data_IF_869625795296
#
_entry.id   IF_869625795296
#
_cell.length_a   1.000
_cell.length_b   1.000
_cell.length_c   1.000
_cell.angle_alpha   90.00
_cell.angle_beta   90.00
_cell.angle_gamma   90.00
#
_symmetry.space_group_name_H-M   'P 1'
#
loop_
_entity.id
_entity.type
_entity.pdbx_description
1 polymer ?
#
# COMPACT_ATOMS: atom_id res chain seq x y z
N UNK A 1 -21.59 -80.80 37.22
CA UNK A 1 -20.63 -79.43 37.35
C UNK A 1 -19.68 -79.14 36.33
N UNK A 2 -20.41 -78.30 35.24
CA UNK A 2 -19.88 -77.64 34.02
C UNK A 2 -19.56 -76.11 34.67
N UNK A 3 -18.26 -76.05 34.34
CA UNK A 3 -18.03 -74.31 34.74
C UNK A 3 -17.92 -73.83 33.36
N UNK A 4 -19.05 -72.94 33.52
CA UNK A 4 -18.45 -71.47 31.67
C UNK A 4 -17.40 -70.60 31.74
N UNK A 5 -16.80 -70.43 31.68
CA UNK A 5 -15.92 -69.24 31.34
C UNK A 5 -16.28 -68.33 30.32
N UNK A 6 -16.87 -66.86 30.86
CA UNK A 6 -17.27 -65.85 29.94
C UNK A 6 -16.20 -65.23 29.97
N UNK A 7 -15.32 -65.24 28.77
CA UNK A 7 -14.22 -63.76 28.05
C UNK A 7 -14.86 -63.08 27.87
N UNK A 8 -14.52 -61.86 28.68
CA UNK A 8 -14.64 -60.33 28.31
C UNK A 8 -13.95 -60.14 26.74
N UNK A 9 -13.98 -59.86 25.69
CA UNK A 9 -13.22 -58.58 24.97
C UNK A 9 -13.15 -57.22 25.58
N UNK A 10 -12.03 -57.06 25.93
CA UNK A 10 -11.76 -55.74 26.03
C UNK A 10 -11.67 -54.84 24.30
N UNK A 11 -12.68 -54.20 23.74
CA UNK A 11 -12.22 -53.22 22.87
C UNK A 11 -11.45 -52.03 22.88
N UNK A 12 -10.32 -52.08 23.04
CA UNK A 12 -9.47 -50.52 22.59
C UNK A 12 -10.07 -49.45 21.48
N UNK A 13 -10.64 -49.15 21.59
CA UNK A 13 -11.38 -47.49 20.82
C UNK A 13 -9.68 -46.25 20.99
N UNK A 14 -9.06 -46.37 20.10
CA UNK A 14 -8.06 -45.82 20.41
C UNK A 14 -8.34 -44.59 19.27
N UNK A 15 -8.53 -43.42 20.08
CA UNK A 15 -9.20 -41.97 19.37
C UNK A 15 -7.87 -41.37 18.68
N UNK A 16 -7.90 -41.26 17.67
CA UNK A 16 -7.00 -40.30 16.55
C UNK A 16 -7.08 -38.81 16.99
N UNK A 17 -6.63 -38.13 17.83
CA UNK A 17 -6.90 -36.45 18.43
C UNK A 17 -5.99 -36.00 17.17
N UNK A 18 -6.77 -35.58 15.97
CA UNK A 18 -6.26 -34.71 14.97
C UNK A 18 -6.17 -33.35 15.62
N UNK A 19 -4.67 -32.89 16.50
CA UNK A 19 -4.38 -31.43 16.32
C UNK A 19 -4.50 -30.64 15.41
N UNK A 20 -5.46 -30.16 14.94
CA UNK A 20 -5.18 -28.82 13.81
C UNK A 20 -4.30 -28.02 14.54
N UNK A 21 -2.69 -27.85 13.79
CA UNK A 21 -2.04 -26.52 14.23
C UNK A 21 -2.84 -25.52 13.11
N UNK A 22 -3.59 -24.60 13.90
CA UNK A 22 -3.25 -23.41 13.23
C UNK A 22 -1.80 -22.67 13.25
N UNK A 23 -1.33 -22.65 11.87
CA UNK A 23 -0.31 -21.36 11.68
C UNK A 23 -0.23 -20.43 11.67
N UNK A 24 -0.55 -19.95 12.59
CA UNK A 24 -0.22 -18.44 12.73
C UNK A 24 0.89 -17.64 11.28
N UNK A 25 0.33 -17.44 10.62
CA UNK A 25 1.21 -16.44 9.61
C UNK A 25 1.82 -15.03 10.08
N UNK A 26 2.86 -15.25 11.21
CA UNK A 26 2.95 -14.03 11.61
C UNK A 26 3.47 -13.00 10.47
N UNK A 27 2.82 -11.73 10.60
CA UNK A 27 3.17 -10.98 9.55
C UNK A 27 4.00 -10.66 9.32
N UNK A 28 4.76 -10.29 8.27
CA UNK A 28 6.41 -10.66 8.18
C UNK A 28 6.44 -9.00 7.79
N UNK A 29 6.94 -8.67 8.78
CA UNK A 29 7.66 -7.23 8.47
C UNK A 29 7.94 -6.57 7.33
N UNK A 30 7.47 -5.38 6.55
CA UNK A 30 7.67 -5.22 5.03
C UNK A 30 9.60 -4.53 5.19
N UNK A 31 10.33 -5.10 4.05
CA UNK A 31 11.33 -4.85 4.67
C UNK A 31 11.14 -3.03 3.45
N UNK A 32 12.45 -2.90 4.04
CA UNK A 32 12.46 -1.20 3.56
C UNK A 32 11.76 -0.14 4.61
N UNK A 33 10.64 -0.77 5.24
CA UNK A 33 9.53 0.01 5.95
C UNK A 33 9.16 1.37 5.48
N UNK A 34 9.07 1.70 4.00
CA UNK A 34 9.09 2.72 3.14
C UNK A 34 10.12 4.07 3.39
N UNK A 35 11.02 3.79 3.94
CA UNK A 35 12.10 4.80 4.14
C UNK A 35 13.27 4.75 3.74
N UNK A 36 13.94 3.52 3.15
CA UNK A 36 15.39 3.44 2.35
C UNK A 36 14.70 3.12 1.34
N UNK A 37 15.98 4.15 0.61
CA UNK A 37 15.92 4.86 -0.68
C UNK A 37 15.27 3.31 -1.50
N UNK A 38 14.62 3.74 -2.84
CA UNK A 38 14.55 2.29 -3.58
C UNK A 38 16.08 2.14 -3.85
N UNK A 39 17.13 2.87 -4.65
CA UNK A 39 18.54 2.63 -5.16
C UNK A 39 19.16 1.70 -3.95
N UNK A 40 18.67 1.96 -3.14
CA UNK A 40 19.44 1.10 -1.53
C UNK A 40 18.79 -0.12 -1.35
N UNK A 41 17.83 -0.60 -1.78
CA UNK A 41 16.96 -2.15 -1.73
C UNK A 41 17.87 -2.97 -1.92
N UNK A 42 17.65 -3.85 -0.77
CA UNK A 42 18.44 -5.00 -0.97
C UNK A 42 17.24 -6.33 -0.80
N UNK A 43 16.00 -6.17 -1.11
CA UNK A 43 15.08 -7.02 -1.45
C UNK A 43 14.25 -6.33 -2.70
N UNK A 44 14.07 -7.51 -3.68
CA UNK A 44 12.35 -6.92 -4.38
C UNK A 44 11.24 -6.84 -3.33
N UNK A 45 11.04 -7.23 -2.46
CA UNK A 45 9.58 -7.24 -1.74
C UNK A 45 9.93 -6.41 -0.80
N UNK A 46 8.91 -5.47 -0.57
CA UNK A 46 9.26 -4.30 0.38
C UNK A 46 8.13 -3.27 0.21
N UNK A 47 9.16 -1.93 0.92
CA UNK A 47 8.02 -0.62 0.64
C UNK A 47 9.41 0.17 0.83
N UNK A 48 9.76 0.90 -0.31
CA UNK A 48 11.04 1.05 -0.83
C UNK A 48 10.56 3.31 -1.21
N UNK A 49 11.33 3.75 -0.47
CA UNK A 49 11.33 5.47 -0.86
C UNK A 49 11.92 5.90 -1.98
N UNK A 50 11.14 6.20 -3.18
CA UNK A 50 11.72 6.78 -4.34
C UNK A 50 12.11 8.56 -4.66
N UNK A 51 11.13 9.35 -3.70
CA UNK A 51 11.86 10.48 -4.06
C UNK A 51 10.69 11.24 -3.03
N UNK A 52 11.06 12.44 -2.07
CA UNK A 52 10.39 13.39 -1.33
C UNK A 52 11.00 14.54 -1.58
N UNK A 53 9.81 15.36 -1.78
CA UNK A 53 9.47 17.17 -2.08
C UNK A 53 8.81 17.54 -1.03
N UNK A 54 9.44 18.43 -0.62
CA UNK A 54 8.87 19.72 0.23
C UNK A 54 7.67 20.92 -1.03
N UNK A 55 6.81 20.55 -0.74
CA UNK A 55 5.89 21.24 -1.66
C UNK A 55 5.73 21.98 -1.41
N UNK A 56 5.54 22.99 0.26
CA UNK A 56 4.90 23.84 1.20
C UNK A 56 3.41 24.43 1.16
N UNK A 57 3.08 25.40 0.93
CA UNK A 57 1.56 25.65 0.89
C UNK A 57 0.77 24.88 -0.78
N UNK A 58 -0.13 24.57 -0.60
CA UNK A 58 -0.63 23.79 -1.69
C UNK A 58 -1.74 24.85 -2.39
N UNK A 59 -1.91 25.24 -3.80
CA UNK A 59 -2.95 25.92 -3.71
C UNK A 59 -4.18 25.67 -3.70
N UNK A 60 -5.68 26.09 -3.50
CA UNK A 60 -7.20 26.31 -3.06
C UNK A 60 -7.53 25.66 -4.16
N UNK A 61 -8.20 24.36 -4.01
CA UNK A 61 -8.92 23.69 -5.19
C UNK A 61 -8.83 22.01 -5.09
N UNK A 62 -9.42 21.19 -6.05
CA UNK A 62 -9.51 20.03 -5.79
C UNK A 62 -7.96 19.72 -7.25
N UNK A 63 -7.09 19.16 -5.92
CA UNK A 63 -5.74 18.72 -6.69
C UNK A 63 -6.13 17.09 -6.83
N UNK A 64 -5.02 16.69 -7.77
CA UNK A 64 -5.35 15.56 -8.44
C UNK A 64 -3.56 15.00 -8.16
N UNK A 65 -2.90 13.74 -8.33
CA UNK A 65 -2.07 13.16 -8.61
C UNK A 65 -2.17 12.56 -9.70
N UNK A 66 -0.82 13.22 -10.79
CA UNK A 66 -1.19 12.84 -12.38
C UNK A 66 0.41 11.98 -12.66
N UNK A 67 -0.18 10.79 -13.06
CA UNK A 67 1.14 10.30 -13.38
C UNK A 67 1.32 9.64 -15.11
N UNK A 68 2.44 10.11 -15.27
CA UNK A 68 2.97 9.88 -16.71
C UNK A 68 4.20 9.18 -16.92
N UNK A 69 4.36 8.32 -17.67
CA UNK A 69 5.39 7.49 -18.65
C UNK A 69 6.20 8.31 -19.23
N UNK A 70 7.45 8.18 -19.06
CA UNK A 70 7.87 9.00 -20.47
C UNK A 70 9.64 7.82 -20.91
N UNK A 71 9.76 7.75 -22.26
CA UNK A 71 11.17 7.02 -22.56
C UNK A 71 12.41 6.83 -21.95
N UNK A 72 12.89 8.87 -21.74
CA UNK A 72 13.61 8.67 -20.97
C UNK A 72 13.83 9.38 -19.49
N UNK A 73 14.66 9.24 -18.79
CA UNK A 73 14.68 10.48 -17.49
C UNK A 73 14.44 11.66 -18.24
N UNK A 74 15.64 12.59 -19.19
CA UNK A 74 15.93 13.75 -19.60
C UNK A 74 14.45 14.42 -20.60
N UNK A 75 12.91 13.44 -21.02
CA UNK A 75 12.25 13.32 -21.55
C UNK A 75 11.17 13.98 -20.24
N UNK A 76 10.85 13.11 -19.21
CA UNK A 76 10.77 13.44 -18.12
C UNK A 76 10.91 15.05 -17.69
N UNK A 77 12.57 15.31 -17.17
CA UNK A 77 12.43 16.42 -16.78
C UNK A 77 12.41 17.46 -17.22
N UNK A 78 12.35 17.40 -18.92
CA UNK A 78 11.96 18.58 -19.74
C UNK A 78 10.37 18.72 -19.63
N UNK A 79 9.90 17.58 -19.61
CA UNK A 79 8.00 17.96 -19.45
C UNK A 79 7.65 18.42 -18.02
N UNK A 80 8.11 18.03 -16.86
CA UNK A 80 8.53 18.66 -15.59
C UNK A 80 7.95 20.10 -15.12
N UNK A 81 6.92 20.10 -14.98
CA UNK A 81 6.23 21.41 -14.61
C UNK A 81 6.25 22.04 -12.87
N UNK A 82 5.71 22.92 -12.08
CA UNK A 82 5.73 23.06 -11.08
C UNK A 82 4.72 21.52 -10.01
N UNK A 83 5.95 21.25 -8.62
CA UNK A 83 5.13 20.81 -8.51
C UNK A 83 5.34 18.75 -9.04
N UNK A 84 5.95 18.56 -9.79
CA UNK A 84 6.64 17.89 -10.92
C UNK A 84 7.56 17.29 -10.13
N UNK A 85 7.68 15.81 -10.36
CA UNK A 85 8.90 14.84 -9.88
C UNK A 85 9.59 13.83 -10.38
N UNK A 86 10.08 13.73 -11.13
CA UNK A 86 10.66 12.24 -11.53
C UNK A 86 11.15 11.24 -11.32
N UNK A 87 10.56 10.13 -11.49
CA UNK A 87 11.46 9.00 -10.21
C UNK A 87 11.25 7.80 -11.03
N UNK A 88 12.81 7.20 -11.32
CA UNK A 88 12.15 5.82 -11.67
C UNK A 88 11.96 4.79 -10.97
N UNK A 89 10.75 3.71 -11.49
CA UNK A 89 10.57 2.65 -10.58
C UNK A 89 9.38 1.56 -11.28
N UNK A 90 9.61 0.53 -10.84
CA UNK A 90 9.89 -0.85 -11.62
C UNK A 90 9.92 -0.57 -13.15
N UNK A 91 11.10 -0.37 -13.55
CA UNK A 91 11.61 -0.16 -14.92
C UNK A 91 10.81 1.44 -15.75
N UNK A 92 10.06 2.18 -15.05
CA UNK A 92 9.69 3.03 -15.61
C UNK A 92 10.03 4.03 -15.26
N UNK A 93 10.54 5.23 -16.20
CA UNK A 93 10.25 6.69 -15.81
C UNK A 93 9.48 7.05 -15.85
N UNK A 94 8.70 7.41 -14.63
CA UNK A 94 7.44 8.02 -14.47
C UNK A 94 7.92 9.57 -13.84
N UNK A 95 6.62 10.56 -14.49
CA UNK A 95 6.63 12.20 -13.82
C UNK A 95 5.36 11.84 -12.78
N UNK A 96 5.34 12.15 -11.89
CA UNK A 96 4.73 12.54 -10.54
C UNK A 96 4.34 14.16 -10.74
N UNK A 97 2.89 14.40 -11.10
CA UNK A 97 2.24 15.62 -10.61
C UNK A 97 1.25 15.96 -9.89
N UNK A 98 1.36 17.02 -9.24
CA UNK A 98 0.04 17.40 -7.95
C UNK A 98 -0.41 18.78 -8.71
N UNK A 99 -1.38 18.66 -9.53
CA UNK A 99 -2.63 19.54 -10.11
C UNK A 99 -3.74 19.43 -10.18
N UNK A 100 -4.05 20.98 -10.70
CA UNK A 100 -5.70 20.28 -11.11
C UNK A 100 -5.78 19.47 -12.13
N UNK A 101 -7.41 18.61 -12.08
CA UNK A 101 -7.77 17.71 -12.89
C UNK A 101 -7.45 17.71 -14.52
N UNK A 102 -7.62 19.34 -14.74
CA UNK A 102 -7.48 19.53 -16.26
C UNK A 102 -5.92 19.67 -16.54
N UNK A 103 -5.13 19.45 -16.11
CA UNK A 103 -3.68 19.94 -16.26
C UNK A 103 -3.04 18.71 -17.17
N UNK A 104 -2.58 18.68 -17.91
CA UNK A 104 -1.84 17.60 -19.13
C UNK A 104 -0.15 18.03 -19.02
N UNK A 105 0.34 16.71 -18.81
CA UNK A 105 2.26 16.52 -19.37
C UNK A 105 2.56 17.07 -20.69
N UNK A 106 3.48 17.43 -21.24
CA UNK A 106 3.64 17.67 -22.23
C UNK A 106 4.27 16.82 -22.61
N UNK A 107 3.92 15.63 -24.04
CA UNK A 107 4.09 14.46 -23.98
C UNK A 107 4.12 13.15 -23.28
N UNK A 108 4.81 12.34 -23.20
CA UNK A 108 4.55 11.03 -22.09
C UNK A 108 3.23 10.52 -22.60
N UNK A 109 3.18 9.19 -21.96
CA UNK A 109 1.49 8.56 -22.15
C UNK A 109 1.07 8.90 -20.18
N UNK A 110 -0.07 9.16 -20.22
CA UNK A 110 -0.84 9.34 -18.78
C UNK A 110 -1.13 7.82 -18.80
N UNK A 111 -1.05 7.71 -17.56
CA UNK A 111 -1.08 6.16 -16.77
C UNK A 111 -2.36 6.20 -16.05
N UNK A 112 -2.39 7.94 -15.11
CA UNK A 112 -3.51 7.65 -14.29
C UNK A 112 -3.92 9.28 -13.70
N UNK A 113 -4.99 9.25 -13.35
CA UNK A 113 -4.99 10.92 -12.52
C UNK A 113 -5.97 10.51 -11.44
N UNK A 114 -5.11 10.12 -10.36
CA UNK A 114 -6.05 10.09 -8.55
C UNK A 114 -6.22 11.11 -7.93
N UNK A 115 -7.52 11.08 -8.01
CA UNK A 115 -7.83 12.05 -6.39
C UNK A 115 -9.51 12.72 -6.72
N UNK A 116 -10.09 13.33 -5.99
CA UNK A 116 -9.06 14.60 -5.50
C UNK A 116 -8.66 14.64 -4.17
N UNK A 117 -7.18 14.61 -4.02
CA UNK A 117 -6.94 14.71 -2.76
C UNK A 117 -7.00 15.42 -2.04
N UNK A 118 -7.43 14.80 -0.33
CA UNK A 118 -8.60 15.89 0.57
C UNK A 118 -7.54 16.46 0.97
N UNK A 119 -6.58 17.80 0.93
CA UNK A 119 -5.86 18.44 1.49
C UNK A 119 -6.64 19.34 2.32
N UNK A 120 -6.09 20.15 3.52
CA UNK A 120 -6.43 20.91 4.34
C UNK A 120 -5.52 21.95 4.16
N UNK A 121 -6.22 23.41 4.07
CA UNK A 121 -6.09 24.56 3.92
C UNK A 121 -4.89 25.11 4.78
N UNK A 122 -4.08 25.73 4.94
CA UNK A 122 -2.96 26.21 6.06
C UNK A 122 -2.14 25.50 5.94
N UNK A 123 -1.67 23.85 5.68
CA UNK A 123 -1.23 23.36 6.09
C UNK A 123 0.23 23.50 5.06
N UNK A 124 1.37 23.00 5.21
CA UNK A 124 2.81 22.78 4.84
C UNK A 124 2.77 21.09 4.37
N UNK A 125 2.94 20.92 2.82
CA UNK A 125 3.24 19.82 2.89
C UNK A 125 4.45 19.18 2.24
N UNK A 126 4.41 17.70 2.65
CA UNK A 126 5.89 17.19 2.09
C UNK A 126 4.97 15.87 1.09
N UNK A 127 5.57 15.95 -0.46
CA UNK A 127 5.37 14.51 -0.80
C UNK A 127 6.09 13.57 -0.62
N UNK A 128 5.88 12.49 -0.40
CA UNK A 128 6.52 10.88 -0.41
C UNK A 128 6.33 10.13 -1.27
N UNK A 129 7.00 10.14 -2.45
CA UNK A 129 6.70 8.85 -3.19
C UNK A 129 7.69 7.73 -3.24
N UNK A 130 6.82 6.78 -3.13
CA UNK A 130 7.27 5.40 -2.49
C UNK A 130 6.95 4.44 -3.71
N UNK A 131 7.90 2.87 -3.98
CA UNK A 131 7.03 1.67 -4.08
C UNK A 131 7.02 0.83 -3.23
N UNK A 132 6.02 -0.23 -3.78
CA UNK A 132 5.78 -1.60 -2.74
C UNK A 132 5.66 -2.20 -3.59
N UNK A 133 6.32 -4.13 -3.59
CA UNK A 133 6.09 -5.01 -3.59
C UNK A 133 5.68 -6.01 -2.12
N UNK A 134 4.35 -6.45 -2.56
CA UNK A 134 3.93 -7.58 -1.64
C UNK A 134 3.33 -9.19 -2.31
N UNK A 135 3.66 -9.66 -1.83
CA UNK A 135 3.70 -11.01 -2.10
C UNK A 135 1.86 -11.57 -1.95
N UNK A 136 1.71 -12.52 -2.43
CA UNK A 136 -0.20 -12.49 -1.71
C UNK A 136 0.24 -13.09 -0.66
N UNK A 137 -0.41 -12.07 0.09
CA UNK A 137 -0.96 -12.20 1.59
C UNK A 137 -0.26 -11.63 2.76
N UNK A 138 0.60 -10.48 2.18
CA UNK A 138 1.45 -9.73 2.51
C UNK A 138 1.07 -8.52 3.27
N UNK A 139 0.95 -8.18 4.36
CA UNK A 139 0.58 -7.04 5.05
C UNK A 139 1.16 -5.85 5.45
N UNK A 140 0.68 -4.32 5.29
CA UNK A 140 1.93 -3.58 5.93
C UNK A 140 0.87 -3.21 7.37
N UNK A 141 2.09 -2.94 8.63
CA UNK A 141 1.59 -2.65 9.73
C UNK A 141 0.66 -1.21 10.05
N UNK A 142 -0.58 -2.04 10.51
CA UNK A 142 -1.51 -0.99 10.79
C UNK A 142 -0.49 0.58 11.37
N UNK A 143 -1.16 1.52 10.42
CA UNK A 143 -1.01 3.05 10.51
C UNK A 143 -1.48 3.77 10.42
N UNK A 144 -1.26 5.22 10.85
CA UNK A 144 -1.98 6.15 9.80
C UNK A 144 -0.91 7.83 9.03
N UNK A 145 -2.06 8.43 8.13
CA UNK A 145 -1.15 9.44 8.64
C UNK A 145 -1.61 10.72 8.00
N UNK A 146 -0.66 11.58 8.64
CA UNK A 146 -1.09 13.44 8.72
C UNK A 146 -1.29 14.15 7.34
N UNK A 147 -1.83 13.47 6.61
CA UNK A 147 -2.37 13.91 5.10
C UNK A 147 -2.73 12.75 4.35
N UNK A 148 -3.06 12.89 3.14
CA UNK A 148 -3.78 12.27 2.34
C UNK A 148 -2.78 11.24 2.08
N UNK A 149 -2.88 9.66 1.10
CA UNK A 149 -2.36 8.87 0.92
C UNK A 149 -2.98 8.45 -0.03
N UNK A 150 -2.23 8.26 -2.11
CA UNK A 150 -2.82 7.96 -3.12
C UNK A 150 -2.08 7.04 -3.49
N UNK A 151 -2.80 5.83 -4.02
CA UNK A 151 -1.67 4.99 -4.38
C UNK A 151 -2.06 4.44 -5.94
N UNK A 152 -1.46 3.62 -6.62
CA UNK A 152 -1.60 3.05 -8.13
C UNK A 152 -1.47 1.62 -8.14
N UNK A 153 -2.20 0.89 -8.78
CA UNK A 153 -1.68 -0.59 -8.96
C UNK A 153 -1.16 -0.94 -10.30
N UNK A 154 0.15 -1.01 -10.03
CA UNK A 154 0.99 -1.69 -11.63
C UNK A 154 0.74 -2.94 -11.90
N UNK A 155 0.25 -4.30 -10.70
CA UNK A 155 0.15 -5.23 -11.14
C UNK A 155 -0.37 -5.70 -9.57
N UNK A 156 -1.09 -6.75 -10.05
CA UNK A 156 -1.67 -7.96 -8.40
C UNK A 156 -2.85 -6.83 -8.25
N UNK A 157 -3.16 -7.24 -6.72
CA UNK A 157 -4.28 -6.46 -5.85
C UNK A 157 -4.37 -5.97 -4.39
N UNK A 158 -4.84 -4.73 -4.59
CA UNK A 158 -4.65 -4.36 -2.63
C UNK A 158 -6.18 -4.36 -2.29
N UNK A 159 -6.39 -4.70 -0.96
CA UNK A 159 -7.27 -4.51 0.28
C UNK A 159 -6.88 -3.62 0.94
N UNK A 160 -7.74 -2.34 1.11
CA UNK A 160 -7.29 -1.32 2.04
C UNK A 160 -8.48 -1.55 3.24
N UNK A 161 -8.58 -1.54 4.32
CA UNK A 161 -9.28 -1.94 5.30
C UNK A 161 -9.24 -0.65 6.42
N UNK A 162 -10.20 0.40 6.41
CA UNK A 162 -10.40 1.70 7.45
C UNK A 162 -11.85 1.20 8.79
N UNK A 163 -11.97 1.77 9.45
CA UNK A 163 -12.86 2.12 10.60
C UNK A 163 -14.49 1.97 9.48
N UNK A 164 -14.16 2.78 8.50
CA UNK A 164 -15.24 2.78 7.83
C UNK A 164 -15.88 2.14 6.65
N UNK A 165 -15.09 1.03 6.30
CA UNK A 165 -14.75 -0.50 5.61
C UNK A 165 -13.61 -0.78 4.91
N UNK A 166 -13.98 -1.29 3.61
CA UNK A 166 -12.84 -1.58 2.97
C UNK A 166 -13.29 -1.18 1.17
N UNK A 167 -11.65 -1.30 0.73
CA UNK A 167 -11.57 -0.17 -0.72
C UNK A 167 -10.97 -1.70 -1.41
N UNK A 168 -11.38 -2.09 -2.34
CA UNK A 168 -10.40 -3.34 -3.08
C UNK A 168 -9.89 -2.62 -4.63
N UNK A 169 -8.49 -2.37 -5.09
CA UNK A 169 -7.93 -2.12 -6.05
C UNK A 169 -7.24 -3.39 -6.85
N UNK A 170 -7.39 -2.77 -8.17
CA UNK A 170 -6.70 -4.37 -8.98
C UNK A 170 -5.72 -3.14 -9.85
N UNK A 171 -5.37 -4.45 -10.87
CA UNK A 171 -3.90 -3.48 -11.76
C UNK A 171 -5.00 -2.54 -12.78
N UNK A 172 -3.93 -1.06 -12.44
CA UNK A 172 -4.47 -0.50 -13.31
C UNK A 172 -5.63 0.92 -12.39
N UNK A 173 -5.98 0.61 -11.16
CA UNK A 173 -6.82 0.89 -10.64
C UNK A 173 -5.52 1.78 -9.62
N UNK A 174 -6.78 2.71 -8.59
CA UNK A 174 -5.37 3.43 -7.70
C UNK A 174 -6.93 3.88 -6.60
N UNK A 175 -6.74 4.04 -5.27
CA UNK A 175 -7.25 4.86 -4.84
C UNK A 175 -7.09 6.07 -4.05
N UNK A 176 -7.54 6.45 -2.93
CA UNK A 176 -7.38 7.79 -2.40
C UNK A 176 -7.57 7.95 -0.30
N UNK A 177 -6.89 7.83 0.36
CA UNK A 177 -7.44 7.84 1.87
C UNK A 177 -7.19 8.84 2.08
N UNK A 178 -7.82 9.53 3.06
CA UNK A 178 -7.74 10.84 3.57
C UNK A 178 -7.17 10.92 4.70
N UNK A 179 -6.29 11.81 5.58
CA UNK A 179 -5.60 12.01 6.58
C UNK A 179 -6.33 11.65 8.23
N UNK A 180 -5.62 11.17 8.53
CA UNK A 180 -6.36 10.26 10.14
C UNK A 180 -6.43 9.04 10.38
N UNK A 181 -7.72 8.34 9.56
CA UNK A 181 -7.89 7.09 9.73
C UNK A 181 -6.81 5.89 9.93
N UNK A 182 -7.11 5.10 11.22
CA UNK A 182 -5.99 3.93 11.10
C UNK A 182 -6.24 3.20 9.63
N UNK A 183 -5.45 2.50 8.70
CA UNK A 183 -5.32 2.06 7.85
C UNK A 183 -4.77 -0.19 8.22
N UNK A 184 -5.41 -0.68 7.52
CA UNK A 184 -4.62 -2.19 7.84
C UNK A 184 -4.89 -2.10 5.68
N UNK A 185 -3.50 -2.27 5.01
CA UNK A 185 -3.40 -2.56 3.79
C UNK A 185 -2.78 -3.97 3.84
N UNK A 186 -3.55 -4.85 2.55
CA UNK A 186 -2.84 -6.21 2.20
C UNK A 186 -2.89 -6.46 0.77
N UNK A 187 -2.00 -6.88 0.17
CA UNK A 187 -2.28 -7.67 -1.03
C UNK A 187 -3.30 -8.70 -0.83
N UNK A 188 -4.01 -8.99 -1.88
CA UNK A 188 -5.20 -9.92 -1.97
C UNK A 188 -4.91 -10.33 -3.58
N UNK A 189 -5.50 -12.26 -3.28
CA UNK A 189 -5.34 -12.73 -4.23
C UNK A 189 -3.96 -13.57 -4.53
N UNK A 190 -3.54 -13.96 -5.98
CA UNK A 190 -2.78 -15.38 -6.12
C UNK A 190 -1.49 -14.41 -6.96
N UNK A 191 -1.43 -12.65 -7.38
CA UNK A 191 -0.45 -12.26 -8.15
C UNK A 191 -0.02 -11.35 -6.78
N UNK A 192 1.50 -11.43 -7.13
CA UNK A 192 2.37 -10.34 -6.87
C UNK A 192 2.13 -8.68 -7.23
N UNK A 193 1.70 -7.70 -5.88
CA UNK A 193 1.13 -6.47 -5.92
C UNK A 193 2.31 -6.06 -5.87
N UNK A 194 2.69 -4.64 -7.00
CA UNK A 194 3.28 -3.72 -7.16
C UNK A 194 2.51 -2.48 -7.35
N UNK A 195 2.81 -1.70 -6.38
CA UNK A 195 2.17 -0.60 -6.65
C UNK A 195 2.97 0.94 -6.07
N UNK A 196 3.01 1.95 -6.92
CA UNK A 196 3.26 3.35 -6.74
C UNK A 196 2.19 4.09 -5.62
N UNK A 197 3.66 4.61 -5.22
CA UNK A 197 2.15 5.52 -3.42
C UNK A 197 3.07 6.79 -3.49
N UNK A 198 1.78 7.82 -3.33
CA UNK A 198 2.27 9.06 -2.88
C UNK A 198 1.83 9.05 -1.44
N UNK A 199 2.12 9.85 -0.33
CA UNK A 199 1.72 10.14 0.93
C UNK A 199 1.79 11.82 1.04
N UNK A 200 0.65 12.70 1.25
CA UNK A 200 0.74 14.36 1.13
C UNK A 200 1.58 14.57 2.95
N UNK A 201 2.19 14.18 3.50
CA UNK A 201 2.06 14.57 4.87
C UNK A 201 2.01 15.83 5.26
N UNK A 202 1.83 16.78 6.32
CA UNK A 202 2.09 17.50 7.13
C UNK A 202 3.73 17.97 7.44
N UNK A 203 4.30 18.94 6.75
CA UNK A 203 5.68 18.83 7.00
C UNK A 203 5.96 19.04 8.51
N UNK A 204 5.24 19.54 9.61
CA UNK A 204 5.63 19.77 10.78
C UNK A 204 4.57 18.41 11.42
N UNK A 205 4.36 17.53 11.22
CA UNK A 205 4.26 16.40 12.00
C UNK A 205 4.62 14.91 11.24
N UNK A 206 4.86 13.64 12.04
CA UNK A 206 5.51 12.29 11.50
C UNK A 206 4.72 12.47 10.19
N UNK A 207 5.15 11.63 9.22
CA UNK A 207 4.67 11.28 8.18
C UNK A 207 4.04 10.03 7.89
N UNK A 208 4.45 9.17 8.81
CA UNK A 208 3.44 8.20 9.51
C UNK A 208 3.52 7.77 11.37
N UNK A 209 2.40 7.25 11.78
CA UNK A 209 2.42 7.25 13.16
C UNK A 209 1.67 5.63 13.08
N UNK A 210 2.72 4.59 13.67
CA UNK A 210 1.66 3.05 13.94
C UNK A 210 0.70 3.48 14.74
N UNK A 211 -0.65 2.21 14.54
CA UNK A 211 -1.77 2.41 15.58
C UNK A 211 -1.72 1.07 16.18
N UNK A 212 -1.98 1.25 17.41
CA UNK A 212 -2.52 -0.20 18.22
C UNK A 212 -3.81 -0.44 18.87
N UNK A 213 -4.32 0.50 19.15
CA UNK A 213 -5.82 0.77 19.42
C UNK A 213 -6.80 0.00 18.54
N UNK A 214 -6.76 0.64 17.36
CA UNK A 214 -7.53 -0.17 16.32
C UNK A 214 -7.54 -1.42 16.15
N UNK A 215 -7.93 -2.18 15.49
CA UNK A 215 -7.83 -3.72 14.96
C UNK A 215 -8.94 -3.64 13.85
N UNK A 216 -8.40 -4.47 12.13
CA UNK A 216 -9.11 -4.50 11.22
C UNK A 216 -10.29 -5.92 11.39
N UNK A 217 -11.55 -5.83 10.69
CA UNK A 217 -12.42 -6.50 11.33
C UNK A 217 -12.29 -7.65 10.61
N UNK A 218 -10.86 -7.42 9.67
CA UNK A 218 -10.32 -9.04 8.56
C UNK A 218 -11.47 -8.58 7.36
N UNK A 219 -12.31 -7.94 6.88
CA UNK A 219 -13.04 -7.90 5.74
C UNK A 219 -12.51 -7.79 4.66
N UNK A 220 -11.24 -7.82 4.34
CA UNK A 220 -10.37 -8.27 3.01
C UNK A 220 -10.41 -9.43 2.23
N UNK A 221 -10.86 -9.52 1.46
CA UNK A 221 -10.65 -11.02 0.88
C UNK A 221 -8.94 -11.78 1.07
N UNK A 222 -9.24 -12.87 1.23
CA UNK A 222 -7.91 -13.48 1.10
C UNK A 222 -7.70 -13.56 -0.39
#
# INVERSE_FOLDING_TARGET
>A
MRSHFVTHKLTLIIGLVVASMATDVASAQVPGGCNTPAGQRTSEVGCYLSATEVLGALPQGSLFWHLYVYPTRGAAETAKGPRGTVVESFEKMWLYTIAESEWRAPGGERIATIGPLPISAGKQYTARYMEAVFTPGMSARIHRHSGPEAWYLVSGAQCLETPEGITVARTGEGAVVPEGPPMALSSVGTETRRSVLLVLHDTSQPWITMESDWKPKGLCPK
#
